data_IF_323522322406
#
_entry.id   IF_323522322406
#
_cell.length_a   1.000
_cell.length_b   1.000
_cell.length_c   1.000
_cell.angle_alpha   90.00
_cell.angle_beta   90.00
_cell.angle_gamma   90.00
#
_symmetry.space_group_name_H-M   'P 1'
#
loop_
_entity.id
_entity.type
_entity.pdbx_description
1 polymer ?
#
# COMPACT_ATOMS: atom_id res chain seq x y z
N UNK A 1 -30.45 -34.22 10.17
CA UNK A 1 -29.18 -33.77 9.27
C UNK A 1 -28.14 -32.38 10.23
N UNK A 2 -27.35 -33.20 11.16
CA UNK A 2 -26.75 -32.68 12.15
C UNK A 2 -25.36 -32.49 12.26
N UNK A 3 -24.65 -33.04 10.64
CA UNK A 3 -23.16 -33.12 10.78
C UNK A 3 -22.58 -32.33 9.71
N UNK A 4 -23.48 -30.85 9.35
CA UNK A 4 -22.64 -30.26 8.31
C UNK A 4 -21.23 -29.76 9.39
N UNK A 5 -20.23 -29.45 8.29
CA UNK A 5 -19.04 -29.44 9.03
C UNK A 5 -19.27 -27.25 9.38
N UNK A 6 -20.20 -26.67 9.31
CA UNK A 6 -20.51 -25.40 9.45
C UNK A 6 -21.21 -25.10 10.80
N UNK A 7 -21.97 -25.92 10.90
CA UNK A 7 -22.65 -26.19 12.12
C UNK A 7 -21.38 -26.96 13.65
N UNK A 8 -20.67 -27.77 12.87
CA UNK A 8 -19.56 -27.94 14.35
C UNK A 8 -18.59 -26.64 14.29
N UNK A 9 -18.24 -26.34 13.20
CA UNK A 9 -17.77 -24.77 13.43
C UNK A 9 -18.47 -24.00 14.37
N UNK A 10 -19.50 -23.15 14.63
CA UNK A 10 -20.51 -22.88 14.71
C UNK A 10 -20.28 -23.32 16.14
N UNK A 11 -20.62 -24.12 16.35
CA UNK A 11 -20.81 -24.57 17.80
C UNK A 11 -19.60 -24.63 19.06
N UNK A 12 -18.22 -24.89 18.44
CA UNK A 12 -17.21 -24.30 18.30
C UNK A 12 -16.81 -22.87 19.03
N UNK A 13 -17.12 -21.99 18.13
CA UNK A 13 -16.97 -21.27 18.16
C UNK A 13 -18.18 -20.20 19.22
N UNK A 14 -19.12 -20.97 19.61
CA UNK A 14 -19.80 -20.36 20.74
C UNK A 14 -18.83 -20.87 22.32
N UNK A 15 -18.28 -22.20 21.96
CA UNK A 15 -17.76 -22.47 22.80
C UNK A 15 -16.56 -21.37 23.61
N UNK A 16 -15.72 -21.48 22.00
CA UNK A 16 -14.96 -20.67 22.61
C UNK A 16 -15.08 -18.92 22.69
N UNK A 17 -15.61 -18.63 22.77
CA UNK A 17 -16.71 -17.46 23.04
C UNK A 17 -17.08 -17.00 24.36
N UNK A 18 -17.48 -18.22 24.84
CA UNK A 18 -17.74 -18.62 26.51
C UNK A 18 -16.54 -18.69 27.33
N UNK A 19 -16.05 -19.42 26.75
CA UNK A 19 -14.12 -19.24 27.46
C UNK A 19 -13.70 -18.09 27.26
N UNK A 20 -13.40 -16.93 26.74
CA UNK A 20 -13.13 -15.82 26.58
C UNK A 20 -13.98 -15.33 27.36
N UNK A 21 -14.95 -14.74 27.40
CA UNK A 21 -15.81 -14.15 28.30
C UNK A 21 -15.97 -14.60 29.92
N UNK A 22 -15.39 -15.67 30.04
CA UNK A 22 -14.85 -16.35 31.69
C UNK A 22 -13.85 -15.98 31.41
N UNK A 23 -12.67 -15.28 31.07
CA UNK A 23 -11.27 -14.78 31.24
C UNK A 23 -11.94 -13.54 31.82
N UNK A 24 -12.94 -12.54 30.61
CA UNK A 24 -12.73 -11.63 31.02
C UNK A 24 -13.24 -10.67 32.81
N UNK A 25 -13.88 -11.73 33.39
CA UNK A 25 -14.50 -12.08 34.48
C UNK A 25 -13.40 -11.77 35.73
N UNK A 26 -12.09 -11.76 35.37
CA UNK A 26 -10.61 -11.74 36.20
C UNK A 26 -10.30 -11.15 36.28
N UNK A 27 -9.77 -11.00 38.00
CA UNK A 27 -9.39 -9.78 38.84
C UNK A 27 -8.03 -8.95 38.26
N UNK A 28 -7.71 -7.67 38.22
CA UNK A 28 -6.72 -7.01 37.70
C UNK A 28 -5.49 -7.26 38.02
N UNK A 29 -5.21 -8.67 38.90
CA UNK A 29 -3.71 -9.10 39.66
C UNK A 29 -3.67 -10.13 38.34
N UNK A 30 -4.71 -10.78 37.51
CA UNK A 30 -4.25 -11.46 36.39
C UNK A 30 -2.74 -11.72 36.09
N UNK A 31 -2.37 -13.17 36.03
CA UNK A 31 -1.00 -13.99 35.57
C UNK A 31 -0.75 -13.80 34.46
N UNK A 32 0.48 -13.23 33.77
CA UNK A 32 1.15 -13.53 32.69
C UNK A 32 0.36 -14.83 31.78
N UNK A 33 0.25 -15.92 32.41
CA UNK A 33 -0.20 -17.46 31.65
C UNK A 33 -2.14 -17.06 31.72
N UNK A 34 -2.86 -16.02 32.29
CA UNK A 34 -3.84 -15.45 31.80
C UNK A 34 -4.33 -15.05 30.32
N UNK A 35 -3.11 -13.71 30.31
CA UNK A 35 -3.41 -13.09 29.06
C UNK A 35 -2.97 -13.74 28.35
N UNK A 36 -1.77 -14.58 28.09
CA UNK A 36 -1.64 -15.50 27.46
C UNK A 36 -2.54 -16.28 26.73
N UNK A 37 -3.03 -16.87 27.95
CA UNK A 37 -4.16 -17.95 26.90
C UNK A 37 -5.51 -17.02 26.55
N UNK A 38 -5.60 -15.98 27.17
CA UNK A 38 -6.79 -15.08 26.67
C UNK A 38 -6.38 -14.41 24.81
N UNK A 39 -5.08 -14.14 24.51
CA UNK A 39 -4.53 -14.12 23.52
C UNK A 39 -5.04 -15.06 22.37
N UNK A 40 -4.24 -16.44 22.40
CA UNK A 40 -4.52 -17.77 22.11
C UNK A 40 -5.86 -18.04 21.54
N UNK A 41 -6.92 -17.86 22.95
CA UNK A 41 -8.51 -17.90 22.88
C UNK A 41 -8.72 -16.97 21.54
N UNK A 42 -8.56 -15.68 21.49
CA UNK A 42 -8.68 -14.44 20.17
C UNK A 42 -8.38 -15.21 18.59
N UNK A 43 -7.00 -15.29 18.96
CA UNK A 43 -6.94 -15.70 17.65
C UNK A 43 -7.08 -17.10 17.32
N UNK A 44 -7.66 -18.12 17.73
CA UNK A 44 -8.33 -19.12 17.36
C UNK A 44 -9.61 -18.84 17.01
N UNK A 45 -10.32 -17.92 17.81
CA UNK A 45 -11.87 -17.49 17.35
C UNK A 45 -11.36 -16.56 15.99
N UNK A 46 -10.65 -15.90 15.91
CA UNK A 46 -10.62 -15.32 14.01
C UNK A 46 -9.86 -16.08 13.17
N UNK A 47 -9.21 -17.27 13.48
CA UNK A 47 -8.81 -18.16 12.25
C UNK A 47 -10.56 -18.70 12.26
N UNK A 48 -11.24 -19.24 12.77
CA UNK A 48 -12.25 -20.05 12.95
C UNK A 48 -13.53 -18.87 12.13
N UNK A 49 -13.50 -18.06 12.26
CA UNK A 49 -14.51 -17.25 11.79
C UNK A 49 -14.27 -16.93 10.30
N UNK A 50 -12.69 -17.11 10.03
CA UNK A 50 -11.99 -16.97 8.38
C UNK A 50 -12.25 -17.93 7.85
N UNK A 51 -12.63 -19.01 8.36
CA UNK A 51 -12.80 -20.39 8.17
C UNK A 51 -14.47 -20.83 7.51
N UNK A 52 -15.19 -20.31 8.31
CA UNK A 52 -16.67 -19.87 7.74
C UNK A 52 -16.91 -18.83 6.49
N UNK A 53 -16.34 -17.74 6.67
CA UNK A 53 -16.33 -16.83 5.80
C UNK A 53 -16.09 -17.74 4.17
N UNK A 54 -15.06 -18.35 4.54
CA UNK A 54 -14.04 -19.24 3.32
C UNK A 54 -15.26 -20.20 3.00
N UNK A 55 -16.48 -20.85 3.18
CA UNK A 55 -17.28 -21.76 3.21
C UNK A 55 -18.15 -21.25 2.88
N UNK A 56 -18.76 -20.23 3.17
CA UNK A 56 -20.03 -19.33 2.75
C UNK A 56 -19.69 -19.16 1.37
N UNK A 57 -18.92 -18.91 0.72
CA UNK A 57 -18.31 -18.01 -0.59
C UNK A 57 -18.40 -19.65 -1.34
N UNK A 58 -17.72 -20.52 -1.14
CA UNK A 58 -17.85 -22.04 -1.64
C UNK A 58 -19.42 -22.58 -1.54
N UNK A 59 -19.90 -22.24 -0.65
CA UNK A 59 -21.44 -23.09 -0.63
C UNK A 59 -22.28 -21.56 -1.93
N UNK A 60 -22.10 -20.47 -2.25
CA UNK A 60 -23.00 -19.80 -3.43
C UNK A 60 -22.47 -19.92 -4.56
N UNK A 61 -21.71 -20.77 -5.06
CA UNK A 61 -21.38 -21.08 -6.32
C UNK A 61 -22.59 -21.94 -7.15
N UNK A 62 -23.48 -21.08 -8.44
CA UNK A 62 -24.45 -22.00 -8.77
C UNK A 62 -23.60 -23.19 -9.51
N UNK A 63 -24.52 -24.46 -9.58
CA UNK A 63 -23.76 -25.88 -10.25
C UNK A 63 -23.67 -25.27 -11.95
N UNK A 64 -22.83 -25.89 -12.08
CA UNK A 64 -22.20 -25.36 -13.45
C UNK A 64 -23.22 -26.63 -14.52
N UNK A 65 -24.63 -26.36 -14.47
CA UNK A 65 -25.44 -27.69 -15.49
C UNK A 65 -25.30 -26.95 -17.34
N UNK A 66 -24.36 -27.43 -17.72
CA UNK A 66 -25.02 -27.19 -19.39
C UNK A 66 -23.95 -28.49 -20.15
N UNK A 67 -25.36 -29.08 -20.06
CA UNK A 67 -24.69 -30.28 -21.33
C UNK A 67 -24.86 -29.82 -22.58
N UNK A 68 -24.41 -29.83 -23.51
CA UNK A 68 -24.25 -29.17 -24.97
C UNK A 68 -24.89 -30.20 -25.89
N UNK A 69 -26.28 -29.46 -26.14
CA UNK A 69 -26.99 -29.61 -27.13
C UNK A 69 -26.53 -29.01 -28.63
N UNK A 70 -26.15 -30.05 -29.81
CA UNK A 70 -25.84 -29.17 -30.78
C UNK A 70 -27.00 -29.10 -32.02
N UNK A 71 -26.96 -27.75 -31.81
CA UNK A 71 -27.62 -27.50 -33.07
C UNK A 71 -27.96 -25.98 -33.06
N UNK A 72 -27.38 -25.09 -33.71
CA UNK A 72 -27.94 -23.43 -33.69
C UNK A 72 -26.96 -22.56 -34.40
N UNK A 73 -26.67 -22.52 -35.76
CA UNK A 73 -26.02 -21.60 -36.34
C UNK A 73 -26.43 -20.26 -35.86
N UNK A 74 -25.71 -19.46 -35.08
CA UNK A 74 -26.35 -18.35 -35.02
C UNK A 74 -24.90 -17.29 -35.34
N UNK A 75 -24.97 -16.15 -35.95
CA UNK A 75 -23.57 -15.24 -36.28
C UNK A 75 -23.29 -15.19 -34.91
N UNK A 76 -22.10 -15.30 -34.45
CA UNK A 76 -21.24 -15.16 -33.41
C UNK A 76 -20.46 -13.72 -33.56
N UNK A 77 -21.24 -12.27 -33.28
CA UNK A 77 -20.82 -11.24 -33.30
C UNK A 77 -20.13 -11.17 -31.98
N UNK A 78 -18.79 -11.76 -32.29
CA UNK A 78 -17.88 -11.42 -31.11
C UNK A 78 -17.74 -9.44 -30.70
N UNK A 79 -18.63 -9.21 -29.84
CA UNK A 79 -18.33 -7.83 -29.35
C UNK A 79 -17.39 -8.28 -28.31
N UNK A 80 -16.49 -7.73 -29.10
CA UNK A 80 -14.79 -7.67 -27.78
C UNK A 80 -15.11 -7.20 -26.79
N UNK A 81 -14.77 -8.04 -25.80
CA UNK A 81 -15.52 -7.72 -24.02
C UNK A 81 -14.60 -6.82 -23.87
N UNK A 82 -15.08 -5.68 -23.58
CA UNK A 82 -14.14 -4.66 -23.09
C UNK A 82 -13.80 -4.63 -21.60
N UNK A 83 -12.43 -4.52 -21.63
CA UNK A 83 -11.65 -4.14 -20.43
C UNK A 83 -12.33 -4.29 -19.23
N UNK A 84 -12.71 -4.44 -18.02
CA UNK A 84 -13.98 -3.99 -17.09
C UNK A 84 -12.53 -2.69 -16.78
N UNK A 85 -11.18 -2.57 -16.53
CA UNK A 85 -10.50 -1.39 -15.99
C UNK A 85 -10.38 -0.12 -16.82
N UNK A 86 -11.02 -0.59 -18.21
CA UNK A 86 -11.22 0.73 -19.25
C UNK A 86 -12.55 1.39 -18.65
N UNK A 87 -13.47 0.82 -18.73
CA UNK A 87 -14.85 0.80 -18.16
C UNK A 87 -14.94 1.79 -17.42
N UNK A 88 -14.01 0.79 -15.96
CA UNK A 88 -13.97 1.50 -14.33
C UNK A 88 -13.00 2.94 -14.55
N UNK A 89 -12.18 3.31 -15.93
CA UNK A 89 -11.58 4.88 -15.98
C UNK A 89 -12.24 5.71 -16.75
N UNK A 90 -13.04 5.32 -17.64
CA UNK A 90 -14.26 5.77 -18.17
C UNK A 90 -14.58 6.85 -17.57
N UNK A 91 -15.30 5.77 -16.14
CA UNK A 91 -16.41 5.97 -15.38
C UNK A 91 -15.65 7.25 -14.58
N UNK A 92 -14.64 7.47 -14.21
CA UNK A 92 -13.79 8.36 -13.67
C UNK A 92 -13.51 9.91 -14.71
N UNK A 93 -13.31 9.47 -15.50
CA UNK A 93 -13.01 10.62 -16.80
C UNK A 93 -14.02 12.14 -16.31
N UNK A 94 -15.31 11.73 -16.13
CA UNK A 94 -15.97 13.26 -15.84
C UNK A 94 -15.20 13.97 -14.64
N UNK A 95 -14.50 13.64 -14.25
CA UNK A 95 -14.18 13.81 -12.32
C UNK A 95 -13.12 14.75 -12.45
N UNK A 96 -12.89 14.80 -13.85
CA UNK A 96 -11.18 15.86 -13.94
C UNK A 96 -12.23 17.32 -13.99
N UNK A 97 -13.53 17.37 -14.83
CA UNK A 97 -14.62 18.87 -14.94
C UNK A 97 -14.68 19.69 -13.51
N UNK A 98 -13.64 20.51 -13.19
CA UNK A 98 -13.81 21.55 -12.28
C UNK A 98 -14.85 22.03 -11.81
N UNK A 99 -16.17 22.54 -13.21
CA UNK A 99 -17.25 22.89 -13.22
C UNK A 99 -17.87 22.14 -12.33
N UNK A 100 -18.29 20.44 -13.07
CA UNK A 100 -19.01 19.99 -12.55
C UNK A 100 -19.14 19.11 -11.11
N UNK A 101 -17.62 18.93 -10.85
CA UNK A 101 -16.96 18.55 -9.82
C UNK A 101 -16.17 19.24 -8.95
N UNK A 102 -16.17 20.04 -8.15
CA UNK A 102 -15.29 21.15 -7.56
C UNK A 102 -14.17 20.55 -6.80
N UNK A 103 -13.18 20.89 -6.85
CA UNK A 103 -12.23 20.45 -5.53
C UNK A 103 -12.70 20.27 -4.41
N UNK A 104 -12.18 19.76 -2.96
CA UNK A 104 -12.39 18.90 -2.05
C UNK A 104 -11.93 20.34 -1.38
N UNK A 105 -12.90 20.12 0.21
CA UNK A 105 -12.66 21.67 0.98
C UNK A 105 -11.70 21.41 2.10
N UNK A 106 -11.39 21.37 2.96
CA UNK A 106 -10.53 21.46 4.66
C UNK A 106 -11.68 20.66 5.61
N UNK A 107 -12.97 21.07 5.28
CA UNK A 107 -13.72 20.33 6.26
C UNK A 107 -13.86 18.85 5.46
N UNK A 108 -13.97 19.13 4.33
CA UNK A 108 -14.21 17.63 3.70
C UNK A 108 -12.78 16.75 4.25
N UNK A 109 -12.06 16.84 4.19
CA UNK A 109 -10.78 16.17 4.09
C UNK A 109 -11.06 16.09 5.85
N UNK A 110 -11.05 16.95 7.39
CA UNK A 110 -11.56 16.08 8.11
C UNK A 110 -12.31 15.80 8.85
N UNK A 111 -13.59 15.58 7.70
CA UNK A 111 -14.90 14.69 7.93
C UNK A 111 -13.94 13.21 7.60
N UNK A 112 -13.17 12.92 6.33
CA UNK A 112 -12.73 11.99 5.72
C UNK A 112 -11.49 11.19 6.79
N UNK A 113 -10.99 12.49 7.34
CA UNK A 113 -9.61 11.45 8.44
C UNK A 113 -10.61 10.55 9.80
N UNK A 114 -11.38 11.37 10.00
CA UNK A 114 -12.62 11.22 10.79
C UNK A 114 -13.63 10.32 11.33
N UNK A 115 -13.79 9.89 9.95
CA UNK A 115 -15.10 8.82 9.19
C UNK A 115 -14.21 8.25 7.77
N UNK A 116 -13.53 7.22 7.95
CA UNK A 116 -12.90 6.53 6.46
C UNK A 116 -14.02 5.98 5.83
N UNK A 117 -13.72 5.56 4.44
CA UNK A 117 -14.40 4.92 3.77
C UNK A 117 -14.76 3.34 4.33
N UNK A 118 -16.19 3.00 4.16
CA UNK A 118 -16.20 2.02 4.13
C UNK A 118 -16.98 1.58 2.81
N UNK A 119 -17.14 -0.29 2.48
CA UNK A 119 -17.70 -0.67 1.72
C UNK A 119 -17.53 -1.31 0.57
N UNK A 120 -17.51 -1.60 -0.20
CA UNK A 120 -16.80 -2.23 -1.26
C UNK A 120 -15.52 -1.90 -1.95
N UNK A 121 -14.45 -3.22 -2.15
CA UNK A 121 -13.15 -2.21 -2.15
C UNK A 121 -13.07 -1.89 -3.17
N UNK A 122 -13.52 -1.86 -4.08
CA UNK A 122 -13.31 -1.33 -6.14
C UNK A 122 -14.15 0.02 -5.69
N UNK A 123 -15.30 0.19 -4.72
CA UNK A 123 -15.89 1.84 -4.38
C UNK A 123 -15.17 2.84 -3.69
N UNK A 124 -14.39 1.94 -2.43
CA UNK A 124 -13.32 2.55 -1.91
C UNK A 124 -11.99 3.56 -2.51
N UNK A 125 -11.62 2.67 -3.52
CA UNK A 125 -10.66 2.71 -4.30
C UNK A 125 -11.03 3.91 -5.08
N UNK A 126 -12.21 4.07 -5.93
CA UNK A 126 -12.91 4.52 -6.89
C UNK A 126 -13.37 6.21 -6.15
N UNK A 127 -13.80 6.21 -5.08
CA UNK A 127 -13.74 7.49 -4.19
C UNK A 127 -12.56 8.03 -3.89
N UNK A 128 -11.02 7.42 -3.19
CA UNK A 128 -9.99 7.96 -3.53
C UNK A 128 -9.38 8.02 -4.42
N UNK A 129 -9.37 8.11 -5.71
CA UNK A 129 -9.28 7.98 -7.16
C UNK A 129 -10.38 9.37 -7.21
N UNK A 130 -11.02 9.31 -6.88
CA UNK A 130 -12.14 10.92 -7.44
C UNK A 130 -11.77 11.94 -6.60
N UNK A 131 -11.12 11.46 -5.41
CA UNK A 131 -10.51 12.81 -4.38
C UNK A 131 -8.87 13.24 -4.94
N UNK A 132 -8.29 12.27 -5.32
CA UNK A 132 -6.88 12.77 -5.89
C UNK A 132 -6.84 13.71 -7.47
N UNK A 133 -7.88 12.81 -8.50
CA UNK A 133 -8.44 13.23 -9.12
C UNK A 133 -9.08 15.12 -9.31
N UNK A 134 -10.13 15.07 -8.31
CA UNK A 134 -10.33 17.18 -8.20
C UNK A 134 -9.49 17.62 -7.29
N UNK A 135 -8.71 16.74 -6.25
CA UNK A 135 -7.76 17.50 -5.62
C UNK A 135 -8.53 18.27 -4.67
N UNK A 136 -7.93 18.92 -3.81
CA UNK A 136 -8.59 19.84 -2.73
C UNK A 136 -7.73 21.52 -2.90
N UNK A 137 -8.83 22.28 -2.53
CA UNK A 137 -8.61 23.47 -2.62
C UNK A 137 -9.23 24.23 -0.83
N UNK A 138 -8.44 24.86 -0.64
CA UNK A 138 -9.14 26.00 0.78
C UNK A 138 -7.39 27.10 0.89
N UNK A 139 -8.02 28.09 1.37
CA UNK A 139 -6.90 29.24 2.09
C UNK A 139 -6.18 28.19 3.40
N UNK A 140 -5.00 28.80 3.73
CA UNK A 140 -4.15 28.24 5.01
C UNK A 140 -4.56 28.02 5.84
N UNK A 141 -5.01 29.95 6.09
CA UNK A 141 -6.01 29.81 7.20
C UNK A 141 -7.67 29.00 7.46
N UNK A 142 -7.70 28.83 6.74
CA UNK A 142 -8.76 28.11 7.08
C UNK A 142 -8.62 26.08 6.82
N UNK A 143 -7.38 25.81 6.36
CA UNK A 143 -6.81 24.53 6.82
C UNK A 143 -6.62 24.35 8.20
N UNK A 144 -5.46 25.24 8.74
CA UNK A 144 -5.45 26.00 9.79
C UNK A 144 -6.37 25.43 11.18
N UNK A 145 -7.29 26.57 10.53
CA UNK A 145 -8.60 26.39 11.67
C UNK A 145 -9.23 25.36 11.74
N UNK A 146 -9.63 24.69 10.73
CA UNK A 146 -10.33 23.13 10.84
C UNK A 146 -9.98 22.20 11.02
N UNK A 147 -8.35 22.03 11.06
CA UNK A 147 -7.43 20.93 11.47
C UNK A 147 -6.62 21.03 12.85
N UNK A 148 -6.22 22.21 13.28
CA UNK A 148 -5.67 22.74 14.33
C UNK A 148 -6.27 22.00 15.96
N UNK A 149 -7.84 22.06 15.41
CA UNK A 149 -8.43 20.44 17.00
C UNK A 149 -8.41 19.44 17.00
N UNK A 150 -7.76 19.02 15.83
CA UNK A 150 -7.49 17.41 15.59
C UNK A 150 -6.25 17.20 16.29
N UNK A 151 -5.26 18.09 16.73
CA UNK A 151 -3.65 17.62 17.09
C UNK A 151 -3.85 16.82 18.03
N UNK A 152 -3.26 15.48 18.51
CA UNK A 152 -3.42 15.38 19.69
C UNK A 152 -2.01 14.92 20.71
N UNK A 153 -1.02 15.54 20.34
CA UNK A 153 0.39 15.48 20.49
C UNK A 153 1.21 15.55 19.65
N UNK A 154 2.15 16.37 19.62
CA UNK A 154 3.55 16.87 18.73
C UNK A 154 4.72 16.50 19.19
N UNK A 155 4.71 15.64 20.25
CA UNK A 155 6.12 14.80 20.60
C UNK A 155 6.89 13.79 20.30
N UNK A 156 5.75 13.50 19.69
CA UNK A 156 6.10 11.66 18.87
C UNK A 156 7.19 11.94 17.51
N UNK A 157 6.89 13.10 16.79
CA UNK A 157 7.13 13.42 15.37
C UNK A 157 8.46 14.04 15.66
N UNK A 158 9.24 14.56 15.94
CA UNK A 158 10.72 14.71 15.95
C UNK A 158 11.75 13.20 16.17
N UNK A 159 11.30 12.30 16.81
CA UNK A 159 11.88 10.95 16.81
C UNK A 159 11.76 10.59 15.29
N UNK A 160 10.57 10.43 14.68
CA UNK A 160 10.07 10.51 13.14
C UNK A 160 10.92 10.97 12.20
N UNK A 161 11.20 12.07 12.40
CA UNK A 161 12.13 13.33 11.78
C UNK A 161 13.43 12.70 11.51
N UNK A 162 13.60 12.58 12.89
CA UNK A 162 15.58 12.19 13.51
C UNK A 162 15.70 10.95 12.58
N UNK A 163 14.84 9.76 12.85
CA UNK A 163 14.98 8.33 12.08
C UNK A 163 15.06 8.44 10.57
N UNK A 164 14.17 9.44 10.33
CA UNK A 164 13.78 9.49 8.69
C UNK A 164 15.27 10.00 7.65
N UNK A 165 15.24 11.22 8.56
CA UNK A 165 17.11 11.99 8.77
C UNK A 165 18.15 10.98 8.42
N UNK A 166 18.49 9.87 9.40
CA UNK A 166 19.34 9.10 10.03
C UNK A 166 19.67 8.22 8.45
N UNK A 167 18.04 7.83 8.05
CA UNK A 167 18.23 6.78 6.80
C UNK A 167 18.91 7.30 5.89
N UNK A 168 18.44 8.75 5.67
CA UNK A 168 18.66 9.60 4.24
C UNK A 168 20.25 9.18 4.37
N UNK A 169 21.03 9.96 5.29
CA UNK A 169 22.44 9.54 5.50
C UNK A 169 23.36 8.29 5.51
N UNK A 170 22.28 7.20 5.19
CA UNK A 170 22.64 6.10 4.97
C UNK A 170 23.86 5.99 3.51
N UNK A 171 24.78 5.65 3.32
CA UNK A 171 25.51 5.83 1.24
C UNK A 171 25.42 4.80 1.21
N UNK A 172 25.29 3.71 1.97
CA UNK A 172 25.37 2.17 1.43
C UNK A 172 23.72 1.71 0.82
N UNK A 173 23.21 1.80 -0.30
CA UNK A 173 21.90 1.17 -0.70
C UNK A 173 21.26 0.59 -0.08
N UNK A 174 21.82 -0.77 0.07
CA UNK A 174 21.37 -1.92 0.26
C UNK A 174 21.35 -1.81 2.15
N UNK A 175 21.79 -1.25 2.56
CA UNK A 175 21.84 -0.65 4.35
C UNK A 175 20.29 -0.17 4.61
N UNK A 176 20.33 1.56 3.53
CA UNK A 176 19.45 2.06 3.55
C UNK A 176 17.83 1.52 3.18
N UNK A 177 17.94 0.52 2.27
CA UNK A 177 17.09 -0.34 2.00
C UNK A 177 16.10 -1.15 3.08
N UNK A 178 17.09 -1.49 3.72
CA UNK A 178 17.13 -2.27 5.30
C UNK A 178 16.65 -1.69 5.81
N UNK A 179 16.79 -0.25 6.15
CA UNK A 179 16.39 0.75 7.15
C UNK A 179 14.92 1.52 6.68
N UNK A 180 15.02 1.54 5.42
CA UNK A 180 13.71 1.62 5.18
C UNK A 180 12.67 0.30 5.28
N UNK A 181 13.20 -0.76 4.88
CA UNK A 181 11.96 -2.07 5.55
C UNK A 181 11.64 -1.89 7.14
N UNK A 182 12.56 -1.49 7.78
CA UNK A 182 12.26 -1.65 9.44
C UNK A 182 11.32 -0.66 9.90
N UNK A 183 12.04 0.82 9.33
CA UNK A 183 10.60 1.76 9.54
C UNK A 183 9.48 1.52 8.71
N UNK A 184 8.93 0.87 7.69
CA UNK A 184 7.76 0.82 6.95
C UNK A 184 7.15 -0.72 7.97
N UNK A 185 7.72 -1.17 8.64
CA UNK A 185 7.36 -2.38 9.19
C UNK A 185 6.62 -2.73 10.80
N UNK A 186 7.36 -1.65 11.45
CA UNK A 186 7.38 -1.22 12.67
C UNK A 186 6.60 -0.41 13.32
N UNK A 187 5.54 0.30 12.09
CA UNK A 187 4.87 1.20 12.94
C UNK A 187 2.85 1.36 12.80
N UNK A 188 2.60 1.34 13.75
CA UNK A 188 1.25 0.99 14.08
C UNK A 188 0.71 2.16 14.73
N UNK A 189 0.17 3.28 14.03
CA UNK A 189 -0.56 4.60 14.77
C UNK A 189 -1.70 4.66 15.55
N UNK A 190 -1.91 4.96 16.25
CA UNK A 190 -3.30 5.30 17.46
C UNK A 190 -3.74 6.80 17.43
N UNK A 191 -4.75 6.78 16.35
CA UNK A 191 -5.21 8.56 16.44
C UNK A 191 -5.41 8.92 14.69
N UNK A 192 -6.43 9.84 14.81
CA UNK A 192 -6.70 10.37 13.27
C UNK A 192 -5.37 11.32 12.76
N UNK A 193 -5.25 12.23 13.33
CA UNK A 193 -4.22 12.71 12.92
C UNK A 193 -2.61 12.23 13.20
N UNK A 194 -2.50 11.51 14.21
CA UNK A 194 -1.24 10.67 13.96
C UNK A 194 -1.46 9.63 12.99
N UNK A 195 -2.48 8.70 12.74
CA UNK A 195 -2.60 8.18 11.72
C UNK A 195 -2.53 8.73 9.85
N UNK A 196 -2.63 10.08 9.82
CA UNK A 196 -2.48 10.56 8.68
C UNK A 196 -1.08 10.92 8.71
N UNK A 197 -0.78 11.40 9.78
CA UNK A 197 0.99 11.84 8.98
C UNK A 197 2.12 10.70 9.20
N UNK A 198 1.56 9.23 9.66
CA UNK A 198 2.75 8.61 9.74
C UNK A 198 2.40 7.78 8.52
N UNK A 199 0.70 7.89 8.06
CA UNK A 199 0.61 7.72 6.23
C UNK A 199 1.58 8.30 5.80
N UNK A 200 1.19 9.80 5.51
CA UNK A 200 2.40 10.63 4.76
C UNK A 200 3.82 9.92 4.33
N UNK A 201 4.66 9.71 6.05
CA UNK A 201 6.03 9.40 6.05
C UNK A 201 6.00 8.25 5.23
N UNK A 202 4.86 6.86 5.92
CA UNK A 202 5.25 5.61 4.99
C UNK A 202 4.83 5.30 3.76
N UNK A 203 4.35 6.79 2.88
CA UNK A 203 3.77 6.77 1.84
C UNK A 203 5.15 7.41 1.09
N UNK A 204 5.82 8.38 1.42
CA UNK A 204 7.06 8.73 0.96
C UNK A 204 7.92 7.77 0.72
N UNK A 205 8.20 7.13 2.10
CA UNK A 205 9.57 6.42 2.07
C UNK A 205 9.15 4.81 1.25
N UNK A 206 7.82 4.82 1.08
CA UNK A 206 7.39 3.59 0.18
C UNK A 206 7.69 3.91 -0.84
N UNK A 207 7.65 4.94 -1.43
CA UNK A 207 7.69 5.57 -3.19
C UNK A 207 9.62 5.83 -3.40
N UNK A 208 10.01 6.12 -2.20
CA UNK A 208 11.16 6.20 -1.97
C UNK A 208 11.57 4.68 -2.43
N UNK A 209 11.38 3.28 -1.68
CA UNK A 209 11.96 2.21 -1.66
C UNK A 209 11.77 1.87 -3.29
N UNK A 210 10.47 1.73 -3.80
CA UNK A 210 10.20 1.77 -5.46
C UNK A 210 11.10 2.20 -5.88
N UNK A 211 11.65 3.59 -6.18
CA UNK A 211 12.32 4.65 -6.86
C UNK A 211 13.91 3.79 -6.82
N UNK A 212 14.26 3.39 -5.31
CA UNK A 212 15.67 3.22 -5.24
C UNK A 212 15.57 1.61 -6.21
N UNK A 213 14.70 0.28 -5.79
CA UNK A 213 14.47 -0.69 -6.38
C UNK A 213 14.77 -1.15 -7.61
N UNK A 214 13.77 0.23 -8.08
CA UNK A 214 13.75 0.01 -9.42
C UNK A 214 14.76 0.46 -10.37
N UNK A 215 15.47 1.55 -9.88
CA UNK A 215 16.75 2.44 -10.63
C UNK A 215 17.92 2.05 -10.14
N UNK A 216 17.96 0.62 -9.46
CA UNK A 216 19.47 0.40 -8.95
C UNK A 216 20.17 -0.43 -10.28
N UNK A 217 21.46 0.25 -10.80
CA UNK A 217 22.33 -0.16 -11.72
C UNK A 217 22.91 -1.43 -11.77
N UNK A 218 22.97 -2.06 -12.61
CA UNK A 218 23.27 -3.58 -12.56
C UNK A 218 22.37 -4.68 -12.44
N UNK A 219 20.74 -4.09 -12.48
CA UNK A 219 19.55 -4.93 -12.32
C UNK A 219 19.24 -5.86 -11.54
N UNK A 220 19.58 -6.68 -12.20
CA UNK A 220 19.78 -8.25 -11.78
C UNK A 220 20.31 -8.77 -10.68
N UNK A 221 22.31 -8.52 -10.80
CA UNK A 221 22.75 -9.16 -10.02
C UNK A 221 22.86 -8.06 -8.55
N UNK A 222 22.76 -6.75 -8.50
CA UNK A 222 22.82 -6.11 -7.39
C UNK A 222 20.76 -6.59 -6.76
N UNK A 223 19.95 -6.91 -7.31
CA UNK A 223 18.80 -7.60 -6.80
C UNK A 223 18.81 -8.90 -5.59
N UNK A 224 19.42 -9.54 -6.78
CA UNK A 224 19.96 -11.18 -6.35
C UNK A 224 21.08 -11.11 -5.26
N UNK A 225 22.12 -10.20 -5.29
CA UNK A 225 23.24 -10.16 -3.83
C UNK A 225 22.77 -9.40 -2.84
N UNK A 226 21.38 -8.11 -2.87
CA UNK A 226 20.61 -8.19 -1.92
C UNK A 226 19.93 -8.64 -1.35
N UNK A 227 19.19 -9.22 -2.35
CA UNK A 227 18.30 -10.61 -1.43
C UNK A 227 19.25 -11.48 -0.59
N UNK A 228 20.33 -11.91 -1.56
CA UNK A 228 21.33 -12.52 -0.69
C UNK A 228 21.70 -12.47 1.05
N UNK A 229 22.32 -10.90 0.62
CA UNK A 229 22.88 -10.08 1.90
C UNK A 229 21.55 -10.37 2.85
N UNK A 230 20.79 -9.64 2.99
CA UNK A 230 19.42 -9.73 3.55
C UNK A 230 18.95 -11.14 4.15
N UNK A 231 18.85 -12.23 3.06
CA UNK A 231 18.52 -13.47 3.93
C UNK A 231 19.71 -13.82 4.80
N UNK A 232 20.91 -13.47 4.71
CA UNK A 232 21.51 -14.01 5.16
C UNK A 232 21.98 -13.66 6.77
N UNK A 233 21.63 -12.19 6.69
CA UNK A 233 21.56 -11.32 8.01
C UNK A 233 20.44 -11.99 8.67
N UNK A 234 19.11 -12.06 8.27
CA UNK A 234 18.28 -12.72 8.75
C UNK A 234 18.09 -14.28 9.17
N UNK A 235 19.10 -15.11 8.97
CA UNK A 235 18.91 -16.47 8.90
C UNK A 235 20.30 -16.68 9.12
N UNK A 236 21.12 -16.33 10.15
CA UNK A 236 22.51 -16.80 10.36
C UNK A 236 22.56 -18.05 10.62
N UNK A 237 21.83 -18.77 11.75
CA UNK A 237 22.03 -20.01 11.82
C UNK A 237 22.07 -21.34 11.01
N UNK A 238 20.74 -20.72 9.94
CA UNK A 238 20.86 -21.65 8.92
C UNK A 238 21.89 -21.32 8.16
N UNK A 239 22.45 -20.66 7.77
CA UNK A 239 23.70 -20.59 6.98
C UNK A 239 24.95 -20.98 7.27
N UNK A 240 25.07 -20.72 9.12
CA UNK A 240 25.87 -21.41 9.87
C UNK A 240 26.29 -22.77 9.73
N UNK A 241 24.83 -23.53 9.53
CA UNK A 241 24.62 -24.85 9.86
C UNK A 241 25.19 -25.54 8.67
N UNK A 242 24.62 -24.88 7.14
CA UNK A 242 25.01 -25.05 6.01
C UNK A 242 26.68 -25.35 5.63
N UNK A 243 27.51 -24.12 6.74
CA UNK A 243 28.71 -24.17 5.98
C UNK A 243 29.27 -25.13 7.26
N UNK A 244 28.85 -25.83 7.87
CA UNK A 244 29.45 -26.72 9.06
C UNK A 244 28.78 -28.15 8.34
N UNK A 245 27.76 -28.20 7.59
CA UNK A 245 27.74 -29.49 6.74
C UNK A 245 28.40 -29.43 5.39
N UNK A 246 28.53 -28.33 4.87
CA UNK A 246 29.39 -28.22 4.19
C UNK A 246 31.06 -29.19 4.49
N UNK A 247 31.24 -29.10 5.45
CA UNK A 247 32.48 -28.90 5.88
C UNK A 247 33.02 -30.29 6.44
N UNK A 248 31.72 -30.90 6.71
CA UNK A 248 31.72 -32.53 7.45
C UNK A 248 31.05 -33.28 7.65
N UNK A 249 30.05 -32.82 6.54
CA UNK A 249 28.83 -34.07 6.06
C UNK A 249 28.82 -34.54 4.86
N UNK A 250 28.13 -35.64 4.80
CA UNK A 250 28.91 -36.79 3.56
C UNK A 250 27.68 -36.22 2.56
N UNK A 251 28.00 -36.96 1.47
CA UNK A 251 27.29 -36.22 -0.01
C UNK A 251 25.90 -36.13 -0.22
N UNK A 252 25.05 -36.81 1.01
CA UNK A 252 23.27 -36.92 1.38
C UNK A 252 23.22 -35.70 2.62
N UNK A 253 23.99 -35.62 3.26
CA UNK A 253 23.58 -34.27 3.99
C UNK A 253 23.53 -32.89 3.40
N UNK A 254 25.11 -33.14 2.66
CA UNK A 254 25.26 -31.62 2.02
C UNK A 254 24.21 -31.23 0.92
N UNK A 255 23.66 -32.36 0.18
CA UNK A 255 22.66 -32.01 -0.76
C UNK A 255 21.31 -31.90 0.18
N UNK A 256 21.15 -32.48 1.39
CA UNK A 256 19.88 -32.24 1.93
C UNK A 256 20.11 -30.21 2.08
N UNK A 257 21.12 -29.86 2.89
CA UNK A 257 22.02 -29.13 3.40
C UNK A 257 21.29 -27.85 2.15
N UNK A 258 21.55 -27.95 1.29
CA UNK A 258 21.59 -27.25 0.47
C UNK A 258 20.24 -26.78 0.08
N UNK A 259 19.54 -28.15 -0.33
CA UNK A 259 17.60 -27.91 -0.78
C UNK A 259 17.24 -27.02 0.52
N UNK A 260 17.44 -27.44 1.34
CA UNK A 260 16.73 -26.86 2.86
C UNK A 260 17.16 -24.83 2.49
N UNK A 261 18.40 -24.70 2.64
CA UNK A 261 18.94 -23.39 2.20
C UNK A 261 17.98 -22.61 0.79
N UNK A 262 18.43 -23.41 -0.18
CA UNK A 262 17.67 -23.09 -1.20
C UNK A 262 16.30 -22.68 -1.61
N UNK A 263 15.45 -23.65 -0.66
CA UNK A 263 13.86 -23.58 -0.55
C UNK A 263 13.83 -22.20 0.40
N UNK A 264 14.54 -21.92 1.69
CA UNK A 264 14.42 -20.69 2.64
C UNK A 264 14.42 -19.55 1.60
N UNK A 265 15.84 -19.32 0.66
CA UNK A 265 16.29 -18.63 0.15
C UNK A 265 14.92 -18.11 -1.00
N UNK A 266 14.64 -19.14 -1.99
CA UNK A 266 13.71 -18.86 -2.81
C UNK A 266 12.31 -18.20 -2.05
N UNK A 267 11.59 -18.73 -1.14
CA UNK A 267 10.82 -18.39 -0.30
C UNK A 267 10.86 -16.64 0.18
N UNK A 268 12.06 -16.45 0.76
CA UNK A 268 12.43 -15.11 0.79
C UNK A 268 12.19 -14.03 -0.10
N UNK A 269 12.84 -14.47 -1.46
CA UNK A 269 12.36 -13.55 -2.48
C UNK A 269 11.33 -13.41 -2.93
N UNK A 270 10.56 -15.11 -2.94
CA UNK A 270 9.10 -14.64 -3.25
C UNK A 270 8.43 -13.79 -2.57
N UNK A 271 8.81 -13.83 -1.16
CA UNK A 271 7.95 -12.30 0.13
C UNK A 271 8.21 -11.49 -0.40
N UNK A 272 9.76 -11.33 -0.70
CA UNK A 272 10.22 -9.47 -0.72
C UNK A 272 9.60 -9.13 -1.81
N UNK A 273 9.70 -10.08 -3.23
CA UNK A 273 9.09 -9.61 -4.41
C UNK A 273 7.60 -8.89 -4.56
N UNK A 274 7.01 -9.82 -3.60
CA UNK A 274 5.43 -9.71 -3.23
C UNK A 274 5.31 -8.67 -2.63
N UNK A 275 6.03 -8.27 -1.50
CA UNK A 275 6.00 -6.47 -1.13
C UNK A 275 6.50 -5.64 -1.75
N UNK A 276 7.43 -5.52 -2.87
CA UNK A 276 7.33 -4.68 -3.63
C UNK A 276 6.72 -4.28 -4.57
N UNK A 277 5.82 -5.54 -5.19
CA UNK A 277 4.70 -5.55 -5.82
C UNK A 277 3.33 -4.71 -5.54
N UNK A 278 3.29 -4.81 -4.37
CA UNK A 278 1.82 -4.00 -3.23
C UNK A 278 2.43 -2.99 -3.32
N UNK A 279 3.89 -2.27 -3.49
CA UNK A 279 4.08 -1.10 -2.94
C UNK A 279 4.44 -0.14 -4.33
N UNK A 280 4.88 -0.70 -5.45
CA UNK A 280 4.37 -0.38 -6.96
C UNK A 280 3.20 0.53 -7.37
N UNK A 281 1.86 0.45 -7.04
CA UNK A 281 0.59 1.13 -7.07
C UNK A 281 1.49 2.33 -6.79
N UNK A 282 1.80 2.66 -5.56
CA UNK A 282 1.63 3.69 -4.75
C UNK A 282 2.68 4.77 -5.84
N UNK A 283 3.48 4.24 -6.12
CA UNK A 283 4.94 4.93 -6.43
C UNK A 283 4.31 5.60 -8.35
N UNK A 284 3.29 4.25 -8.80
CA UNK A 284 3.13 4.81 -9.90
C UNK A 284 1.29 5.89 -9.98
N UNK A 285 1.18 5.43 -8.95
CA UNK A 285 -0.10 6.79 -8.27
C UNK A 285 0.27 7.87 -8.37
N UNK A 286 1.59 8.31 -7.31
CA UNK A 286 2.22 8.90 -7.46
C UNK A 286 2.98 10.14 -8.52
N UNK A 287 3.83 9.06 -9.26
CA UNK A 287 4.05 9.71 -10.65
C UNK A 287 3.17 10.62 -11.96
N UNK A 288 1.83 9.86 -11.74
CA UNK A 288 0.53 10.65 -12.21
C UNK A 288 0.05 12.05 -11.40
N UNK A 289 -0.12 11.55 -10.12
CA UNK A 289 -0.89 12.71 -8.85
C UNK A 289 -0.11 13.77 -8.13
N UNK A 290 1.28 13.29 -7.92
CA UNK A 290 1.99 13.60 -7.13
C UNK A 290 1.71 13.72 -5.58
N UNK A 291 2.26 14.80 -5.28
CA UNK A 291 1.36 15.36 -4.00
C UNK A 291 0.01 14.70 -3.24
N UNK A 292 -0.74 14.91 -4.60
CA UNK A 292 -2.08 14.50 -3.89
C UNK A 292 -2.68 12.87 -3.67
N UNK A 293 -1.96 12.48 -3.84
CA UNK A 293 -1.70 11.12 -3.09
C UNK A 293 -1.68 10.61 -1.60
N UNK A 294 -0.47 11.23 -1.07
CA UNK A 294 -0.38 11.65 0.18
C UNK A 294 -1.71 12.06 1.14
N UNK A 295 -2.56 12.74 0.26
CA UNK A 295 -3.90 13.41 0.98
C UNK A 295 -4.83 12.11 1.18
N UNK A 296 -4.58 10.45 0.60
CA UNK A 296 -5.27 10.10 0.65
C UNK A 296 -4.94 8.82 0.98
N UNK A 297 -5.13 8.18 2.56
CA UNK A 297 -4.49 7.49 3.29
C UNK A 297 -5.22 5.97 2.62
N UNK A 298 -6.06 6.20 1.73
CA UNK A 298 -6.53 4.88 1.21
C UNK A 298 -5.64 3.95 0.67
N UNK A 299 -4.70 4.85 -0.09
CA UNK A 299 -3.59 4.05 -0.42
C UNK A 299 -2.24 3.53 0.36
N UNK A 300 -2.70 3.45 1.92
CA UNK A 300 -1.73 2.51 2.43
C UNK A 300 -1.81 0.95 2.25
N UNK A 301 -0.27 0.44 2.01
CA UNK A 301 -0.48 -0.81 1.71
C UNK A 301 -0.65 -1.69 2.90
N UNK A 302 -0.42 -1.06 4.54
CA UNK A 302 -0.83 -1.77 5.64
C UNK A 302 -1.92 -0.79 6.21
N UNK A 303 -2.97 -1.44 6.62
CA UNK A 303 -3.55 -0.98 7.63
C UNK A 303 -3.95 -1.77 8.81
N UNK A 304 -3.54 -1.35 10.11
CA UNK A 304 -3.61 -1.92 11.31
C UNK A 304 -2.63 -3.17 11.35
N UNK A 305 -1.59 -3.22 10.60
CA UNK A 305 -0.75 -4.85 10.32
C UNK A 305 -1.19 -5.61 9.55
N UNK A 306 -2.26 -5.54 8.78
CA UNK A 306 -2.87 -6.34 7.98
C UNK A 306 -2.54 -5.61 6.33
N UNK A 307 -1.92 -6.59 5.46
CA UNK A 307 -1.80 -5.91 3.95
C UNK A 307 -3.10 -5.63 3.44
N UNK A 308 -3.76 -4.55 2.72
CA UNK A 308 -4.92 -4.48 2.43
C UNK A 308 -4.53 -5.10 0.67
N UNK A 309 -5.19 -5.97 0.23
CA UNK A 309 -5.48 -5.86 -1.26
C UNK A 309 -6.40 -5.71 -2.01
N UNK A 310 -5.59 -4.80 -3.31
CA UNK A 310 -6.25 -4.17 -4.28
C UNK A 310 -7.09 -4.89 -4.68
N UNK A 311 -8.52 -3.89 -5.34
CA UNK A 311 -9.56 -4.69 -6.60
C UNK A 311 -8.54 -4.87 -7.28
N UNK A 312 -9.33 -6.49 -8.02
CA UNK A 312 -8.36 -6.68 -9.72
C UNK A 312 -8.45 -6.00 -10.99
N UNK A 313 -9.42 -5.22 -10.67
CA UNK A 313 -9.30 -4.03 -11.86
C UNK A 313 -7.77 -3.25 -11.40
N UNK A 314 -7.87 -2.90 -10.20
CA UNK A 314 -7.06 -1.90 -10.32
C UNK A 314 -5.40 -1.67 -10.95
N UNK A 315 -4.96 -3.00 -10.71
CA UNK A 315 -3.54 -2.89 -11.81
C UNK A 315 -3.92 -2.45 -12.97
N UNK A 316 -4.98 -2.99 -13.92
CA UNK A 316 -5.13 -2.58 -15.37
C UNK A 316 -5.43 -0.83 -15.33
N UNK A 317 -6.10 -0.73 -14.57
CA UNK A 317 -6.54 0.68 -14.39
C UNK A 317 -5.13 1.52 -14.43
N UNK A 318 -3.87 0.90 -13.39
CA UNK A 318 -3.23 1.86 -13.36
C UNK A 318 -1.91 1.80 -14.49
N UNK A 319 -2.24 0.95 -15.21
CA UNK A 319 -1.67 0.39 -16.90
C UNK A 319 -1.86 1.63 -17.85
N UNK A 320 -3.41 1.52 -17.78
CA UNK A 320 -4.05 2.47 -18.60
C UNK A 320 -4.00 4.05 -18.33
N UNK A 321 -3.87 4.50 -17.58
CA UNK A 321 -4.02 5.90 -16.88
C UNK A 321 -2.67 6.50 -17.53
N UNK A 322 -1.28 6.66 -17.50
CA UNK A 322 -1.18 6.88 -18.54
C UNK A 322 -1.16 8.06 -19.39
N UNK A 323 -1.35 7.17 -20.25
CA UNK A 323 -1.60 7.51 -21.61
C UNK A 323 -3.04 7.75 -22.22
N UNK A 324 -3.87 7.86 -21.01
CA UNK A 324 -5.05 8.45 -21.26
C UNK A 324 -5.67 10.02 -20.04
N UNK A 325 -4.80 10.06 -19.64
CA UNK A 325 -4.84 11.53 -18.64
C UNK A 325 -5.57 12.56 -19.46
N UNK A 326 -6.60 13.08 -19.31
CA UNK A 326 -7.05 14.38 -19.28
C UNK A 326 -5.91 15.34 -19.87
N UNK A 327 -6.02 16.29 -20.49
CA UNK A 327 -4.90 16.82 -20.88
C UNK A 327 -5.42 18.56 -21.24
N UNK A 328 -5.02 20.19 -20.20
CA UNK A 328 -5.29 21.01 -20.71
C UNK A 328 -3.92 21.63 -21.37
N UNK A 329 -4.07 22.42 -22.50
CA UNK A 329 -3.28 23.41 -22.75
C UNK A 329 -1.93 22.66 -23.19
N UNK A 330 -2.19 21.27 -23.69
CA UNK A 330 -0.79 20.26 -24.12
C UNK A 330 -0.83 19.28 -22.78
N UNK A 331 -0.38 20.08 -21.63
CA UNK A 331 -0.40 19.58 -19.76
C UNK A 331 -1.32 18.69 -19.45
N UNK A 332 -0.83 17.64 -18.89
CA UNK A 332 -1.89 16.05 -18.40
C UNK A 332 -2.62 17.21 -17.35
N UNK A 333 -3.91 17.38 -17.03
CA UNK A 333 -4.64 18.16 -15.68
C UNK A 333 -3.79 17.98 -14.47
N UNK A 334 -3.57 16.52 -13.99
CA UNK A 334 -2.81 15.91 -12.92
C UNK A 334 -1.83 16.80 -12.59
N UNK A 335 -0.46 16.76 -13.78
CA UNK A 335 0.24 17.91 -13.29
C UNK A 335 -0.25 19.06 -13.24
N UNK A 336 -1.07 19.58 -13.85
CA UNK A 336 -0.87 21.55 -13.42
C UNK A 336 -1.58 21.26 -12.41
N UNK A 337 -2.12 20.29 -11.29
CA UNK A 337 -2.92 20.46 -10.48
C UNK A 337 -1.72 20.16 -8.97
N UNK A 338 -0.66 19.66 -9.61
CA UNK A 338 0.30 18.81 -8.38
C UNK A 338 0.78 20.42 -7.69
N UNK A 339 1.15 21.44 -7.95
CA UNK A 339 1.67 22.29 -7.11
C UNK A 339 0.54 22.89 -6.28
N UNK A 340 -0.61 22.75 -6.35
CA UNK A 340 -2.00 22.84 -5.49
C UNK A 340 -1.84 21.56 -4.51
N UNK A 341 -1.45 20.78 -5.19
CA UNK A 341 -1.60 19.45 -3.63
C UNK A 341 -0.35 19.00 -3.27
N UNK A 342 0.81 19.64 -3.38
CA UNK A 342 1.94 19.95 -2.51
C UNK A 342 1.79 20.87 -1.50
N UNK A 343 0.94 22.19 -1.94
CA UNK A 343 1.01 23.19 -0.80
C UNK A 343 0.28 23.02 0.29
N UNK A 344 -1.21 22.27 -0.34
CA UNK A 344 -2.06 21.37 0.37
C UNK A 344 -1.36 20.44 1.42
N UNK A 345 -0.68 19.29 1.01
CA UNK A 345 0.22 18.68 1.77
C UNK A 345 1.07 19.51 2.48
N UNK A 346 2.10 19.98 2.59
CA UNK A 346 2.61 20.99 3.28
C UNK A 346 1.87 22.05 4.31
N UNK A 347 0.90 22.45 3.79
CA UNK A 347 0.08 23.08 4.92
C UNK A 347 -0.25 22.09 5.76
N UNK A 348 -1.18 21.20 5.36
CA UNK A 348 -1.91 19.94 6.19
C UNK A 348 -0.15 19.21 7.47
N UNK A 349 0.96 19.21 6.67
CA UNK A 349 1.76 18.48 7.82
C UNK A 349 2.38 19.46 8.44
N UNK A 350 2.44 20.96 8.57
CA UNK A 350 2.73 21.84 9.16
C UNK A 350 1.68 21.78 10.60
N UNK A 351 0.40 21.71 10.14
CA UNK A 351 -0.26 21.71 11.33
C UNK A 351 -0.24 20.87 11.95
N UNK A 352 -0.08 18.99 11.21
CA UNK A 352 -0.47 18.62 12.21
C UNK A 352 1.42 17.94 13.15
N UNK A 353 2.55 18.16 12.34
CA UNK A 353 3.54 17.52 13.05
C UNK A 353 4.92 18.68 11.50
N UNK A 354 4.71 20.28 12.77
CA UNK A 354 5.85 20.95 11.89
C UNK A 354 7.04 20.75 11.69
N UNK A 355 7.92 19.72 12.84
CA UNK A 355 8.67 19.37 12.37
C UNK A 355 9.79 18.44 11.62
N UNK A 356 8.09 18.26 10.48
CA UNK A 356 8.62 17.03 9.85
C UNK A 356 8.27 17.40 8.28
N UNK A 357 8.24 19.13 8.19
CA UNK A 357 7.54 19.95 6.90
C UNK A 357 9.09 19.94 5.77
N UNK A 358 10.26 20.03 6.24
CA UNK A 358 11.31 20.40 5.21
C UNK A 358 11.63 18.99 5.20
N UNK A 359 11.25 17.79 5.75
CA UNK A 359 11.27 16.60 5.36
C UNK A 359 10.81 16.34 4.19
N UNK A 360 9.56 16.62 4.19
CA UNK A 360 8.27 16.10 3.07
C UNK A 360 8.19 17.29 1.72
N UNK A 361 9.31 18.57 2.15
CA UNK A 361 9.26 19.52 0.86
C UNK A 361 10.50 18.90 0.24
N UNK A 362 12.10 18.05 1.23
CA UNK A 362 12.60 17.95 0.00
C UNK A 362 12.25 16.62 -0.52
N UNK A 363 11.67 15.88 -0.11
CA UNK A 363 11.34 14.69 -0.29
C UNK A 363 10.29 14.91 -2.02
N UNK A 364 9.52 15.71 -1.89
CA UNK A 364 8.82 16.47 -3.04
C UNK A 364 9.56 16.88 -4.21
N UNK A 365 10.66 18.04 -3.45
CA UNK A 365 11.77 18.29 -4.51
C UNK A 365 12.89 17.27 -5.58
N UNK A 366 13.03 16.81 -3.97
CA UNK A 366 13.63 15.42 -4.84
C UNK A 366 13.39 14.69 -5.90
N UNK A 367 12.21 14.29 -5.92
CA UNK A 367 11.16 13.10 -6.70
C UNK A 367 10.09 13.66 -7.32
N UNK A 368 10.03 14.80 -8.33
CA UNK A 368 9.12 15.28 -9.21
C UNK A 368 8.36 13.67 -9.89
N UNK A 369 6.83 14.03 -9.96
CA UNK A 369 6.40 13.33 -10.39
C UNK A 369 6.64 13.08 -12.03
N UNK A 370 6.47 11.90 -12.96
CA UNK A 370 7.46 11.40 -14.03
C UNK A 370 6.45 12.83 -15.32
N UNK A 371 5.39 13.26 -14.91
CA UNK A 371 4.63 14.29 -15.89
C UNK A 371 5.16 16.03 -15.01
N UNK A 372 5.80 16.03 -14.59
CA UNK A 372 6.68 17.66 -14.02
C UNK A 372 7.20 18.12 -14.83
N UNK A 373 6.50 19.03 -16.11
CA UNK A 373 7.48 19.41 -17.06
C UNK A 373 7.04 18.90 -18.40
N UNK A 374 6.31 19.43 -19.43
CA UNK A 374 6.52 18.54 -20.72
C UNK A 374 5.98 20.09 -21.54
N UNK A 375 6.73 21.29 -22.06
CA UNK A 375 6.32 21.87 -23.33
C UNK A 375 8.31 22.85 -23.43
N UNK A 376 8.17 23.28 -21.85
CA UNK A 376 9.72 24.27 -22.21
C UNK A 376 11.00 23.53 -22.66
N UNK A 377 10.99 22.12 -22.04
CA UNK A 377 12.05 21.31 -22.32
C UNK A 377 12.06 20.64 -24.28
N UNK A 378 10.77 20.38 -24.24
CA UNK A 378 10.76 19.96 -26.18
C UNK A 378 11.10 21.16 -27.05
N UNK A 379 10.54 22.50 -26.52
CA UNK A 379 10.44 23.40 -27.31
C UNK A 379 12.08 23.99 -27.55
N UNK A 380 12.53 24.14 -25.94
CA UNK A 380 14.45 24.62 -26.21
C UNK A 380 15.51 23.06 -27.19
N UNK A 381 14.38 21.89 -27.29
CA UNK A 381 15.81 20.74 -28.18
C UNK A 381 14.93 21.02 -30.00
N UNK A 382 13.51 21.43 -30.31
CA UNK A 382 13.29 21.70 -31.55
C UNK A 382 13.92 23.10 -31.82
N UNK A 383 14.40 24.10 -31.33
CA UNK A 383 14.68 25.00 -31.31
C UNK A 383 16.40 25.30 -31.78
N UNK A 384 16.90 24.18 -30.99
CA UNK A 384 18.31 23.92 -31.29
C UNK A 384 18.26 22.58 -32.60
N UNK A 385 17.89 22.22 -32.95
CA UNK A 385 17.39 21.30 -34.13
C UNK A 385 17.47 22.07 -35.25
N UNK A 386 16.72 23.50 -35.55
CA UNK A 386 16.49 23.97 -36.76
C UNK A 386 17.68 25.13 -36.54
N UNK A 387 18.90 25.05 -36.05
CA UNK A 387 19.70 25.81 -36.17
C UNK A 387 21.05 25.14 -36.75
N UNK A 388 21.35 23.83 -36.75
CA UNK A 388 22.95 23.09 -37.90
C UNK A 388 22.54 23.70 -39.09
#
# INVERSE_FOLDING_TARGET
MLNSPGIRIRAHLTQLEAELRALQELDPSATPGTLKKRDELITEIQKRMSQMSAMNIIARRPPNDSVPDPQADDDINIAAEVDPSIVRFESLLPKFDRTKFPPFTAQDFRQRLVMPDSGARIAIEDRALERIIRGYTDSGSNWHDVLSPMVENHDEWEVIGESTQAMRKIEDEVERIEAMEEFLDARVAVGSSQMFVDWVMRGIETVRYVKIWDGAPGERKWKIDYLKKTFKANNGQLVGNLFLVMEAGDEKAKAQAKKTYQAKLDSHRKRHYRTIENRRPLALLYDHFGAAVFLEPTWDVMDKGQKRARSSTFGGLLVHMPDNLPKEDGISIPAKRSEAARNALVEIVGIFAPALVDYVEDFLDDYLPVHYGTQQEEEEEEANDDLE
#
